data_IF_205041888581
#
_entry.id   IF_205041888581
#
_cell.length_a   1.000
_cell.length_b   1.000
_cell.length_c   1.000
_cell.angle_alpha   90.00
_cell.angle_beta   90.00
_cell.angle_gamma   90.00
#
_symmetry.space_group_name_H-M   'P 1'
#
loop_
_entity.id
_entity.type
_entity.pdbx_description
1 polymer ?
#
# COMPACT_ATOMS: atom_id res chain seq x y z
N UNK A 1 4.83 4.57 -16.06
CA UNK A 1 4.09 5.44 -14.60
C UNK A 1 4.17 4.13 -13.79
N UNK A 2 4.65 3.66 -12.79
CA UNK A 2 5.00 2.75 -12.31
C UNK A 2 3.96 2.83 -10.67
N UNK A 3 3.51 1.63 -9.68
CA UNK A 3 3.18 1.08 -8.96
C UNK A 3 3.49 0.12 -8.26
N UNK A 4 3.31 0.24 -6.57
CA UNK A 4 3.77 -1.29 -5.91
C UNK A 4 2.66 -1.66 -5.51
N UNK A 5 2.48 -2.57 -5.42
CA UNK A 5 1.81 -3.80 -4.99
C UNK A 5 2.51 -4.52 -3.85
N UNK A 6 2.08 -4.15 -2.68
CA UNK A 6 2.12 -4.67 -1.66
C UNK A 6 1.95 -5.87 -0.64
N UNK A 7 2.28 -7.14 -0.26
CA UNK A 7 1.55 -7.95 0.17
C UNK A 7 1.41 -7.54 1.85
N UNK A 8 0.48 -7.66 2.82
CA UNK A 8 0.95 -7.55 4.23
C UNK A 8 1.60 -8.52 5.24
N UNK A 9 1.41 -10.06 4.30
CA UNK A 9 2.17 -11.38 5.08
C UNK A 9 3.69 -11.40 4.43
N UNK A 10 4.58 -10.69 4.57
CA UNK A 10 5.35 -10.69 4.54
C UNK A 10 6.19 -10.84 5.71
N UNK A 11 7.44 -11.86 5.48
CA UNK A 11 8.42 -12.13 6.52
C UNK A 11 9.95 -11.44 6.39
N UNK A 12 9.85 -11.51 8.21
CA UNK A 12 11.56 -11.11 8.11
C UNK A 12 12.19 -11.87 7.02
N UNK A 13 13.76 -11.03 6.75
CA UNK A 13 14.06 -9.60 7.03
C UNK A 13 12.87 -8.16 6.25
N UNK A 14 12.42 -8.54 5.49
CA UNK A 14 11.64 -8.00 4.55
C UNK A 14 10.06 -7.37 4.69
N UNK A 15 9.50 -7.06 6.03
CA UNK A 15 8.02 -6.87 7.00
C UNK A 15 8.01 -5.99 5.72
N UNK A 16 6.52 -6.04 5.33
CA UNK A 16 5.81 -4.64 5.15
C UNK A 16 5.68 -3.38 5.11
N UNK A 17 6.02 -2.97 6.77
CA UNK A 17 6.72 -1.85 6.95
C UNK A 17 7.44 -1.52 6.92
N UNK A 18 8.66 -2.43 6.99
CA UNK A 18 10.11 -1.83 6.67
C UNK A 18 10.22 -1.60 5.00
N UNK A 19 9.31 -2.21 4.41
CA UNK A 19 9.13 -1.57 2.86
C UNK A 19 8.61 -0.80 2.40
N UNK A 20 7.25 -0.53 3.10
CA UNK A 20 7.41 0.88 3.02
C UNK A 20 7.53 2.05 3.74
N UNK A 21 8.21 1.40 4.80
CA UNK A 21 9.05 2.99 4.87
C UNK A 21 10.12 3.33 4.30
N UNK A 22 11.21 1.85 3.60
CA UNK A 22 11.83 2.84 2.52
C UNK A 22 11.86 2.78 1.43
N UNK A 23 10.61 2.60 0.60
CA UNK A 23 9.96 3.19 -0.22
C UNK A 23 9.79 4.76 -0.03
N UNK A 24 9.06 4.80 0.97
CA UNK A 24 8.83 6.54 1.34
C UNK A 24 10.21 7.58 1.40
N UNK A 25 11.46 6.68 1.88
CA UNK A 25 12.62 7.43 2.38
C UNK A 25 13.12 7.44 1.13
N UNK A 26 13.21 6.27 0.21
CA UNK A 26 14.33 6.03 -0.93
C UNK A 26 13.54 6.57 -2.55
N UNK A 27 12.21 6.33 -2.39
CA UNK A 27 11.84 7.08 -3.44
C UNK A 27 10.28 7.07 -4.05
N UNK A 28 10.46 8.55 -2.82
CA UNK A 28 8.93 9.05 -2.09
C UNK A 28 7.97 9.56 -3.52
N UNK A 29 8.22 9.47 -4.46
CA UNK A 29 7.08 9.40 -6.15
C UNK A 29 6.58 8.48 -5.91
N UNK A 30 7.09 7.09 -5.80
CA UNK A 30 6.98 5.79 -6.23
C UNK A 30 6.10 5.42 -4.91
N UNK A 31 6.04 5.97 -3.75
CA UNK A 31 5.80 5.83 -2.50
C UNK A 31 4.10 6.48 -2.22
N UNK A 32 3.92 6.98 -3.06
CA UNK A 32 2.43 7.80 -3.34
C UNK A 32 1.48 7.16 -4.88
N UNK A 33 2.51 6.48 -4.89
CA UNK A 33 1.66 5.15 -5.81
C UNK A 33 2.25 3.48 -5.23
N UNK A 34 1.63 3.35 -4.08
CA UNK A 34 1.58 2.29 -3.25
C UNK A 34 0.29 2.12 -2.82
N UNK A 35 0.28 0.96 -3.25
CA UNK A 35 -1.22 -0.03 -2.69
C UNK A 35 -0.81 -1.15 -2.13
N UNK A 36 -1.58 -1.73 -0.31
CA UNK A 36 -1.21 -2.81 0.25
C UNK A 36 -2.52 -3.77 -0.38
N UNK A 37 -1.82 -5.17 -0.56
CA UNK A 37 -3.29 -5.91 0.03
C UNK A 37 -3.27 -6.85 1.27
N UNK A 38 -4.39 -6.38 1.97
CA UNK A 38 -4.33 -6.97 3.92
C UNK A 38 -5.37 -8.11 3.64
N UNK A 39 -4.98 -9.27 4.63
CA UNK A 39 -5.46 -10.42 5.17
C UNK A 39 -6.91 -9.82 5.67
N UNK A 40 -7.65 -11.01 6.02
CA UNK A 40 -9.02 -10.14 6.65
C UNK A 40 -8.80 -10.24 8.43
N UNK A 41 -7.54 -10.95 8.95
CA UNK A 41 -6.58 -10.60 9.78
C UNK A 41 -5.23 -10.29 9.75
N UNK A 42 -5.18 -8.64 9.86
CA UNK A 42 -3.83 -8.11 10.18
C UNK A 42 -3.46 -8.71 10.78
N UNK A 43 -1.82 -8.50 10.84
CA UNK A 43 -0.83 -8.57 11.75
C UNK A 43 -0.80 -7.01 12.60
N UNK A 44 -0.37 -6.91 13.76
CA UNK A 44 -0.41 -5.82 14.40
C UNK A 44 0.73 -4.69 13.70
N UNK A 45 1.60 -5.18 12.65
CA UNK A 45 2.19 -4.28 12.42
C UNK A 45 1.24 -3.46 11.04
N UNK A 46 0.88 -4.25 10.05
CA UNK A 46 -0.07 -3.72 9.05
C UNK A 46 -1.00 -2.88 9.48
N UNK A 47 -1.10 -3.13 10.69
CA UNK A 47 -2.77 -2.29 11.59
C UNK A 47 -1.99 -0.68 11.96
N UNK A 48 -1.03 -0.53 12.15
CA UNK A 48 0.10 0.53 12.15
C UNK A 48 0.72 1.39 10.76
N UNK A 49 1.07 0.16 10.18
CA UNK A 49 0.79 0.93 8.54
C UNK A 49 -0.47 1.39 8.36
N UNK A 50 -1.07 0.92 8.51
CA UNK A 50 -2.60 1.39 7.69
C UNK A 50 -3.06 2.55 8.30
N UNK A 51 -2.78 3.23 9.70
CA UNK A 51 -3.36 4.26 10.42
C UNK A 51 -1.99 5.31 9.96
N UNK A 52 -0.90 5.24 10.28
CA UNK A 52 -0.03 5.89 10.24
C UNK A 52 0.27 6.20 8.64
N UNK A 53 0.19 5.55 7.59
CA UNK A 53 0.53 5.99 6.42
C UNK A 53 -0.81 5.91 5.49
N UNK A 54 -1.70 5.99 5.78
CA UNK A 54 -3.11 6.09 5.18
C UNK A 54 -2.99 5.29 3.75
N UNK A 55 -2.24 4.54 3.89
CA UNK A 55 -2.02 3.79 2.57
C UNK A 55 -3.36 3.05 1.89
N UNK A 56 -3.66 3.47 0.55
CA UNK A 56 -4.33 2.45 -0.06
C UNK A 56 -4.59 0.95 0.09
N UNK A 57 -5.93 0.43 0.29
CA UNK A 57 -5.69 -1.07 0.26
C UNK A 57 -7.14 -1.99 -0.34
N UNK A 58 -6.36 -2.95 -0.43
CA UNK A 58 -7.93 -3.94 -0.78
C UNK A 58 -7.36 -5.52 0.10
N UNK A 59 -8.74 -5.60 0.71
CA UNK A 59 -8.55 -6.62 1.38
C UNK A 59 -9.25 -8.50 0.26
N UNK A 60 -8.31 -8.95 1.54
CA UNK A 60 -8.21 -10.64 0.90
C UNK A 60 -9.66 -11.21 1.60
N UNK A 61 -10.58 -12.23 0.88
CA UNK A 61 -9.68 -12.52 -0.48
C UNK A 61 -10.06 -11.49 -1.55
N UNK A 62 -9.28 -11.57 -2.33
CA UNK A 62 -9.16 -10.23 -3.51
C UNK A 62 -10.22 -10.61 -4.61
N UNK A 63 -11.05 -9.68 -5.06
CA UNK A 63 -11.65 -9.62 -6.28
C UNK A 63 -10.86 -9.22 -7.50
N UNK A 64 -10.37 -9.91 -8.38
CA UNK A 64 -9.41 -9.35 -9.53
C UNK A 64 -9.62 -8.07 -10.12
N UNK A 65 -11.38 -7.60 -10.15
CA UNK A 65 -11.87 -6.30 -10.35
C UNK A 65 -11.79 -5.31 -9.57
N UNK A 66 -11.17 -5.70 -8.33
CA UNK A 66 -11.04 -4.85 -7.38
C UNK A 66 -10.09 -4.17 -7.19
N UNK A 67 -8.69 -5.24 -6.98
CA UNK A 67 -7.58 -5.19 -7.24
C UNK A 67 -6.80 -4.49 -8.34
N UNK A 68 -7.40 -4.69 -10.09
CA UNK A 68 -7.31 -4.11 -10.40
C UNK A 68 -7.66 -2.38 -10.58
N UNK A 69 -9.04 -2.33 -10.45
CA UNK A 69 -9.79 -1.17 -10.09
C UNK A 69 -8.66 -0.02 -8.78
N UNK A 70 -8.29 -0.72 -8.43
CA UNK A 70 -7.44 0.13 -7.00
C UNK A 70 -6.07 0.05 -7.85
N UNK A 71 -5.25 -0.76 -8.46
CA UNK A 71 -3.81 -0.38 -9.22
C UNK A 71 -4.07 0.79 -10.00
N UNK A 72 -5.57 0.90 -10.93
CA UNK A 72 -5.49 1.72 -11.34
C UNK A 72 -5.59 3.08 -11.25
N UNK A 73 -5.67 3.32 -10.20
CA UNK A 73 -6.50 4.26 -8.86
C UNK A 73 -5.42 5.20 -8.81
N UNK A 74 -4.05 4.40 -7.99
CA UNK A 74 -3.05 4.44 -7.49
C UNK A 74 -1.96 5.28 -8.73
N UNK A 75 -2.54 4.56 -9.78
CA UNK A 75 -1.79 4.64 -10.74
C UNK A 75 -1.44 6.00 -11.54
N UNK A 76 -3.09 6.58 -11.59
CA UNK A 76 -3.59 7.78 -12.09
C UNK A 76 -3.38 9.03 -11.31
N UNK A 77 -3.65 8.32 -10.23
CA UNK A 77 -3.80 9.52 -8.43
C UNK A 77 -1.97 10.16 -7.80
N UNK A 78 -1.24 10.23 -8.99
CA UNK A 78 -0.18 10.89 -8.52
C UNK A 78 -0.26 12.63 -7.85
N UNK A 79 -1.44 12.07 -7.38
CA UNK A 79 -1.72 13.40 -6.20
C UNK A 79 -2.82 12.58 -5.13
N UNK A 80 -2.18 12.12 -4.34
CA UNK A 80 -2.95 11.44 -3.10
C UNK A 80 -3.95 12.95 -2.28
N UNK A 81 -5.36 12.40 -3.00
CA UNK A 81 -6.49 13.50 -2.64
C UNK A 81 -6.25 13.83 -1.07
N UNK A 82 -5.73 12.95 0.08
CA UNK A 82 -6.21 13.15 1.74
C UNK A 82 -4.15 13.67 1.70
N UNK A 83 -3.71 14.52 1.17
CA UNK A 83 -2.48 15.30 1.02
C UNK A 83 -2.94 16.95 0.80
N UNK A 84 -4.07 16.95 0.29
CA UNK A 84 -4.40 18.52 0.23
C UNK A 84 -5.81 19.28 0.98
N UNK A 85 -5.40 19.21 2.01
CA UNK A 85 -6.53 19.66 3.56
C UNK A 85 -5.30 19.95 4.23
#
# INVERSE_FOLDING_TARGET
MDAIILDDELEEPLSSKRLVWWVRENQPELAERMLLTVSRKPSRETREILEIAMLPHVTKPLEVLELYSRAQQVLQSGKNPHLLQ
#
